data_IF_960541569626
#
_entry.id   IF_960541569626
#
_cell.length_a   1.000
_cell.length_b   1.000
_cell.length_c   1.000
_cell.angle_alpha   90.00
_cell.angle_beta   90.00
_cell.angle_gamma   90.00
#
_symmetry.space_group_name_H-M   'P 1'
#
loop_
_entity.id
_entity.type
_entity.pdbx_description
1 polymer ?
#
# COMPACT_ATOMS: atom_id res chain seq x y z
N UNK A 1 42.80 -9.24 0.21
CA UNK A 1 42.00 -9.98 0.03
C UNK A 1 40.24 -9.54 0.15
N UNK A 2 39.96 -9.60 -0.49
CA UNK A 2 38.39 -8.57 -0.58
C UNK A 2 37.46 -9.49 -0.57
N UNK A 3 36.70 -9.62 0.90
CA UNK A 3 35.36 -10.28 1.08
C UNK A 3 34.33 -10.08 0.74
N UNK A 4 33.96 -10.85 -0.80
CA UNK A 4 33.08 -10.22 -1.60
C UNK A 4 31.81 -11.90 -0.91
N UNK A 5 31.35 -11.68 0.03
CA UNK A 5 29.85 -12.15 0.58
C UNK A 5 29.02 -11.91 -0.07
N UNK A 6 28.54 -11.85 -1.21
CA UNK A 6 26.99 -11.81 -1.56
C UNK A 6 25.85 -12.35 -1.05
N UNK A 7 25.48 -11.59 -0.33
CA UNK A 7 24.31 -12.55 0.16
C UNK A 7 23.01 -12.73 -0.38
N UNK A 8 23.71 -14.24 -0.63
CA UNK A 8 22.19 -14.75 -1.34
C UNK A 8 20.92 -14.40 -0.20
N UNK A 9 19.84 -13.68 -1.16
CA UNK A 9 18.84 -13.93 -0.98
C UNK A 9 17.61 -15.12 -0.35
N UNK A 10 17.89 -16.07 0.72
CA UNK A 10 17.14 -17.30 0.30
C UNK A 10 15.55 -16.75 0.79
N UNK A 11 14.93 -17.27 0.02
CA UNK A 11 13.13 -16.76 -0.21
C UNK A 11 12.74 -18.30 0.78
N UNK A 12 12.29 -17.96 1.94
CA UNK A 12 11.34 -19.40 2.55
C UNK A 12 10.34 -19.56 2.22
N UNK A 13 9.72 -18.79 1.56
CA UNK A 13 7.82 -19.12 1.34
C UNK A 13 7.81 -19.96 -0.10
N UNK A 14 6.71 -20.60 -0.02
CA UNK A 14 6.38 -21.29 -1.38
C UNK A 14 6.10 -20.81 -2.35
N UNK A 15 5.48 -19.39 -2.10
CA UNK A 15 5.37 -18.13 -3.26
C UNK A 15 6.33 -18.23 -4.25
N UNK A 16 7.78 -18.07 -3.21
CA UNK A 16 8.66 -17.45 -4.51
C UNK A 16 8.84 -15.87 -3.88
N UNK A 17 9.96 -15.34 -4.74
CA UNK A 17 9.77 -14.15 -4.27
C UNK A 17 8.88 -13.16 -5.55
N UNK A 18 8.44 -12.58 -5.24
CA UNK A 18 7.28 -11.65 -5.57
C UNK A 18 8.46 -10.12 -5.77
N UNK A 19 9.05 -10.13 -6.75
CA UNK A 19 9.62 -8.70 -7.51
C UNK A 19 8.60 -7.63 -8.06
N UNK A 20 7.60 -7.68 -8.71
CA UNK A 20 6.58 -6.93 -9.02
C UNK A 20 5.70 -6.21 -8.06
N UNK A 21 5.42 -7.11 -6.60
CA UNK A 21 5.08 -6.24 -5.59
C UNK A 21 6.07 -5.61 -5.07
N UNK A 22 7.62 -5.87 -5.08
CA UNK A 22 8.44 -5.16 -4.58
C UNK A 22 8.86 -3.51 -5.32
N UNK A 23 8.50 -3.90 -6.72
CA UNK A 23 8.98 -2.71 -7.67
C UNK A 23 7.98 -1.81 -7.48
N UNK A 24 6.20 -2.31 -7.51
CA UNK A 24 5.13 -1.45 -7.17
C UNK A 24 6.08 -0.74 -5.94
N UNK A 25 6.18 -1.33 -4.38
CA UNK A 25 6.09 -0.58 -3.36
C UNK A 25 7.34 0.34 -3.73
N UNK A 26 8.24 0.22 -4.16
CA UNK A 26 9.52 1.25 -4.27
C UNK A 26 8.61 2.25 -5.31
N UNK A 27 8.01 2.08 -6.02
CA UNK A 27 7.49 3.61 -7.35
C UNK A 27 6.64 3.77 -6.04
N UNK A 28 5.91 3.66 -5.89
CA UNK A 28 4.76 4.53 -4.69
C UNK A 28 5.63 4.99 -3.91
N UNK A 29 6.31 4.45 -2.86
CA UNK A 29 7.40 5.69 -2.22
C UNK A 29 8.13 6.27 -2.58
N UNK A 30 9.05 6.60 -4.37
CA UNK A 30 8.90 7.18 -5.35
C UNK A 30 8.01 8.40 -5.08
N UNK A 31 6.85 8.12 -5.75
CA UNK A 31 5.75 9.22 -5.19
C UNK A 31 5.57 9.75 -4.31
N UNK A 32 5.57 9.17 -3.00
CA UNK A 32 5.81 9.95 -2.09
C UNK A 32 6.62 10.77 -1.41
N UNK A 33 7.71 10.27 -1.71
CA UNK A 33 8.98 10.73 -1.58
C UNK A 33 9.21 12.31 -2.20
N UNK A 34 8.60 12.22 -3.62
CA UNK A 34 8.55 13.75 -4.32
C UNK A 34 8.40 14.92 -3.67
N UNK A 35 7.08 14.27 -3.10
CA UNK A 35 6.54 15.60 -1.90
C UNK A 35 7.32 15.84 -0.77
N UNK A 36 8.88 15.58 -0.76
CA UNK A 36 9.58 15.65 0.66
C UNK A 36 10.48 17.40 0.72
N UNK A 37 10.22 17.81 -0.12
CA UNK A 37 10.42 19.54 0.01
C UNK A 37 9.15 20.45 0.20
N UNK A 38 9.43 21.41 1.11
CA UNK A 38 8.27 21.92 1.90
C UNK A 38 7.55 23.12 0.62
N UNK A 39 8.28 23.19 -0.60
CA UNK A 39 7.62 23.87 -1.46
C UNK A 39 6.87 23.25 -2.68
N UNK A 40 7.04 21.68 -2.62
CA UNK A 40 6.31 20.30 -3.61
C UNK A 40 5.10 19.89 -2.49
N UNK A 41 5.06 20.24 -0.96
CA UNK A 41 4.01 20.01 -0.10
C UNK A 41 3.32 20.73 0.15
N UNK A 42 3.87 22.50 -0.18
CA UNK A 42 2.28 23.30 -0.17
C UNK A 42 1.68 23.56 -1.35
N UNK A 43 2.43 23.04 -2.60
CA UNK A 43 1.42 23.19 -3.63
C UNK A 43 0.46 21.95 -4.12
N UNK A 44 1.04 20.55 -2.92
CA UNK A 44 -0.14 19.39 -2.93
C UNK A 44 -1.16 20.04 -1.95
N UNK A 45 -0.57 20.50 -0.91
CA UNK A 45 -1.83 21.23 -0.05
C UNK A 45 -2.91 21.94 -0.39
N UNK A 46 -1.97 23.20 -1.91
CA UNK A 46 -2.83 24.21 -2.47
C UNK A 46 -4.18 23.85 -3.49
N UNK A 47 -3.21 22.68 -4.11
CA UNK A 47 -4.32 21.83 -4.86
C UNK A 47 -5.56 20.82 -4.18
N UNK A 48 -5.16 20.24 -2.95
CA UNK A 48 -5.85 19.66 -2.19
C UNK A 48 -7.57 20.90 -1.80
N UNK A 49 -7.02 21.81 -1.30
CA UNK A 49 -8.04 23.12 -0.95
C UNK A 49 -8.82 23.17 -2.11
N UNK A 50 -8.15 23.79 -3.18
CA UNK A 50 -8.70 23.89 -4.40
C UNK A 50 -9.79 23.55 -5.04
N UNK A 51 -9.56 21.70 -5.00
CA UNK A 51 -10.40 20.72 -5.30
C UNK A 51 -11.41 20.27 -4.37
N UNK A 52 -10.99 20.72 -2.99
CA UNK A 52 -11.82 20.41 -1.84
C UNK A 52 -11.53 18.91 -1.43
N UNK A 53 -10.64 18.26 -1.63
CA UNK A 53 -9.82 17.42 -0.95
C UNK A 53 -9.22 16.91 0.31
N UNK A 54 -9.28 15.71 0.93
CA UNK A 54 -8.76 16.38 1.88
C UNK A 54 -7.28 16.66 2.26
N UNK A 55 -7.19 16.99 3.41
CA UNK A 55 -5.46 17.80 3.61
C UNK A 55 -4.62 16.63 3.89
N UNK A 56 -4.46 15.73 3.49
CA UNK A 56 -3.84 14.95 3.60
C UNK A 56 -2.02 14.95 3.16
N UNK A 57 -0.91 15.26 3.91
CA UNK A 57 0.20 14.58 3.96
C UNK A 57 0.91 13.76 3.07
N UNK A 58 1.61 13.37 2.58
CA UNK A 58 2.64 12.12 1.79
C UNK A 58 3.14 11.72 3.06
N UNK A 59 2.81 10.38 2.93
CA UNK A 59 4.32 9.11 4.16
C UNK A 59 5.51 9.50 3.28
N UNK A 60 5.96 10.20 4.03
CA UNK A 60 7.87 10.18 3.58
C UNK A 60 8.55 8.92 4.34
N UNK A 61 9.08 8.10 3.35
CA UNK A 61 9.86 6.95 3.75
C UNK A 61 11.25 7.06 5.15
N UNK A 62 10.75 7.13 5.95
CA UNK A 62 12.01 7.22 6.95
C UNK A 62 11.58 6.28 7.86
N UNK A 63 10.60 5.14 7.66
CA UNK A 63 10.74 3.82 8.55
C UNK A 63 10.85 2.29 8.27
N UNK A 64 11.85 1.32 8.52
CA UNK A 64 11.93 0.23 7.80
C UNK A 64 10.70 -0.82 8.38
N UNK A 65 9.97 -0.17 8.88
CA UNK A 65 8.79 -1.53 9.78
C UNK A 65 8.07 -1.63 8.70
N UNK A 66 7.26 -3.39 8.88
CA UNK A 66 6.91 -3.58 7.81
C UNK A 66 5.63 -3.07 7.87
N UNK A 67 4.81 -3.06 8.93
CA UNK A 67 3.71 -2.12 9.07
C UNK A 67 3.56 -0.87 8.33
N UNK A 68 4.39 -0.32 7.89
CA UNK A 68 4.26 1.23 7.39
C UNK A 68 3.99 0.87 6.05
N UNK A 69 4.15 0.06 5.31
CA UNK A 69 3.61 -0.44 3.63
C UNK A 69 1.92 -0.42 3.73
N UNK A 70 1.36 -0.88 4.39
CA UNK A 70 -0.11 -0.62 4.51
C UNK A 70 -0.70 1.11 4.85
N UNK A 71 0.40 1.49 5.94
CA UNK A 71 0.15 2.71 5.96
C UNK A 71 -0.28 3.92 4.88
N UNK A 72 1.15 3.67 4.08
CA UNK A 72 1.75 4.13 2.88
C UNK A 72 0.74 4.09 1.74
N UNK A 73 0.25 3.06 1.53
CA UNK A 73 -0.59 2.33 0.51
C UNK A 73 -2.22 3.31 0.78
N UNK A 74 -2.50 3.38 2.42
CA UNK A 74 -4.03 3.30 2.43
C UNK A 74 -3.95 5.62 2.06
N UNK A 75 -2.91 5.83 2.91
CA UNK A 75 -2.91 7.37 2.31
C UNK A 75 -2.58 7.62 0.88
N UNK A 76 -1.60 7.01 0.21
CA UNK A 76 -1.44 7.16 -1.18
C UNK A 76 -2.73 6.64 -2.51
N UNK A 77 -3.56 5.58 -1.86
CA UNK A 77 -4.71 5.29 -2.48
C UNK A 77 -5.83 7.04 -2.40
N UNK A 78 -5.83 7.25 -0.61
CA UNK A 78 -6.62 8.47 -0.45
C UNK A 78 -6.13 10.03 -1.37
N UNK A 79 -4.92 9.54 -1.50
CA UNK A 79 -4.20 11.00 -2.47
C UNK A 79 -4.15 11.16 -3.98
N UNK A 80 -4.80 9.73 -4.13
CA UNK A 80 -4.73 8.95 -5.48
C UNK A 80 -5.04 10.50 -6.33
N UNK A 81 -6.13 10.95 -6.18
CA UNK A 81 -7.15 12.49 -6.87
C UNK A 81 -5.97 13.41 -6.73
N UNK A 82 -5.27 14.14 -5.14
CA UNK A 82 -4.56 14.83 -5.42
C UNK A 82 -3.54 14.76 -6.01
N UNK A 83 -2.61 13.38 -6.69
CA UNK A 83 -1.72 13.47 -7.11
C UNK A 83 -1.89 13.59 -8.78
N UNK A 84 -3.23 12.79 -8.70
CA UNK A 84 -3.94 13.23 -10.36
C UNK A 84 -3.75 14.45 -10.74
N UNK A 85 -4.50 15.51 -9.88
CA UNK A 85 -4.97 16.66 -10.21
C UNK A 85 -3.34 17.97 -10.13
N UNK A 86 -2.72 17.60 -9.14
CA UNK A 86 -0.86 18.19 -9.21
C UNK A 86 -0.29 18.15 -10.48
N UNK A 87 -0.04 16.79 -11.06
CA UNK A 87 0.12 16.21 -12.41
C UNK A 87 -0.59 16.57 -13.38
N UNK A 88 -1.62 17.40 -13.50
CA UNK A 88 -2.30 17.57 -14.33
C UNK A 88 -1.97 19.10 -15.36
N UNK A 89 -1.54 19.71 -14.08
CA UNK A 89 -0.72 21.01 -14.55
C UNK A 89 0.75 21.21 -13.88
N UNK A 90 2.08 20.14 -14.24
CA UNK A 90 2.97 20.31 -14.01
C UNK A 90 3.96 22.13 -13.91
N UNK A 91 4.19 22.04 -13.16
CA UNK A 91 5.03 23.57 -13.30
C UNK A 91 7.16 23.32 -13.43
N UNK A 92 7.93 24.57 -13.86
CA UNK A 92 8.68 23.69 -14.03
C UNK A 92 10.11 23.38 -13.50
N UNK A 93 10.58 22.09 -13.63
CA UNK A 93 10.90 21.15 -12.54
C UNK A 93 10.29 20.52 -11.82
N UNK A 94 9.01 20.21 -12.24
CA UNK A 94 7.80 19.00 -12.02
C UNK A 94 8.34 18.03 -12.77
N UNK A 95 8.20 16.58 -12.32
CA UNK A 95 8.96 15.41 -12.96
C UNK A 95 7.66 14.49 -12.87
N UNK A 96 6.47 14.63 -13.74
CA UNK A 96 5.13 13.99 -13.95
C UNK A 96 5.64 12.06 -14.05
N UNK A 97 6.91 11.91 -14.38
CA UNK A 97 6.90 10.39 -14.95
C UNK A 97 6.84 9.92 -13.41
N UNK A 98 7.01 10.17 -12.03
CA UNK A 98 7.41 10.02 -10.81
C UNK A 98 5.54 9.23 -10.29
N UNK A 99 4.59 9.90 -10.99
CA UNK A 99 3.11 9.46 -11.10
C UNK A 99 2.67 8.40 -12.49
N UNK A 100 3.36 9.04 -13.58
CA UNK A 100 2.99 8.18 -14.87
C UNK A 100 3.40 6.77 -14.91
N UNK A 101 4.18 6.11 -14.38
CA UNK A 101 5.22 5.15 -14.13
C UNK A 101 4.40 4.31 -13.68
N UNK A 102 3.43 4.59 -13.12
CA UNK A 102 1.78 3.77 -12.42
C UNK A 102 0.67 3.71 -13.29
N UNK A 103 0.38 2.59 -13.92
CA UNK A 103 -0.71 2.22 -15.02
C UNK A 103 -1.99 2.35 -13.58
N UNK A 104 -2.84 2.10 -14.39
CA UNK A 104 -4.45 1.54 -14.39
C UNK A 104 -4.39 -0.12 -13.72
N UNK A 105 -3.58 -0.65 -14.38
CA UNK A 105 -3.53 -2.21 -13.22
C UNK A 105 -2.70 -1.80 -12.27
N UNK A 106 -1.49 -1.17 -12.33
CA UNK A 106 -1.02 -1.26 -11.05
C UNK A 106 -1.32 -0.05 -9.55
N UNK A 107 -2.31 0.95 -10.23
CA UNK A 107 -3.14 1.28 -8.67
C UNK A 107 -4.10 0.08 -8.20
N UNK A 108 -4.48 -0.43 -9.26
CA UNK A 108 -5.84 -1.23 -8.95
C UNK A 108 -4.75 -2.85 -7.88
N UNK A 109 -3.32 -3.22 -8.50
CA UNK A 109 -2.62 -4.18 -7.44
C UNK A 109 -2.21 -3.14 -6.04
N UNK A 110 -1.82 -2.21 -6.27
CA UNK A 110 -1.52 -1.24 -5.00
C UNK A 110 -2.89 -1.64 -4.28
N UNK A 111 -4.53 -1.06 -4.46
CA UNK A 111 -5.85 -1.41 -3.14
C UNK A 111 -5.39 -2.73 -2.88
N UNK A 112 -5.34 -4.08 -4.12
CA UNK A 112 -5.02 -5.18 -3.89
C UNK A 112 -4.31 -5.50 -2.34
N UNK A 113 -3.11 -5.19 -2.61
CA UNK A 113 -1.98 -5.39 -1.58
C UNK A 113 -2.55 -4.82 -0.29
N UNK A 114 -2.64 -3.32 -0.63
CA UNK A 114 -3.45 -2.81 0.76
C UNK A 114 -4.48 -3.72 1.69
N UNK A 115 -5.48 -4.37 1.17
CA UNK A 115 -6.45 -5.23 1.52
C UNK A 115 -6.10 -6.46 2.15
N UNK A 116 -5.32 -7.06 1.26
CA UNK A 116 -4.59 -8.43 1.73
C UNK A 116 -3.61 -7.86 2.61
N UNK A 117 -2.68 -6.44 2.69
CA UNK A 117 -1.53 -6.69 3.82
C UNK A 117 -2.75 -6.18 5.15
N UNK A 118 -3.98 -5.38 4.99
CA UNK A 118 -4.96 -4.97 6.50
C UNK A 118 -5.30 -6.79 6.82
N UNK A 119 -5.68 -7.45 5.23
CA UNK A 119 -6.81 -8.78 6.45
C UNK A 119 -5.35 -9.53 7.28
N UNK A 120 -4.19 -9.30 6.72
CA UNK A 120 -2.89 -10.43 7.34
C UNK A 120 -2.65 -9.80 8.45
N UNK A 121 -2.83 -7.93 8.69
CA UNK A 121 -2.51 -7.10 9.93
C UNK A 121 -3.45 -7.23 11.11
N UNK A 122 -4.60 -7.38 10.61
CA UNK A 122 -5.90 -7.77 11.37
C UNK A 122 -6.17 -9.21 12.21
N UNK A 123 -5.50 -10.05 11.43
CA UNK A 123 -5.66 -11.15 11.79
C UNK A 123 -4.60 -11.54 12.94
N UNK A 124 -2.91 -11.13 12.40
CA UNK A 124 -1.79 -11.47 13.23
C UNK A 124 -2.60 -10.42 13.89
N UNK A 125 -3.10 -9.35 14.73
CA UNK A 125 -3.76 -8.28 15.85
C UNK A 125 -4.55 -9.51 16.79
N UNK A 126 -5.58 -9.74 16.55
CA UNK A 126 -6.57 -10.28 16.88
C UNK A 126 -5.77 -12.00 17.47
N UNK A 127 -4.67 -13.05 17.01
CA UNK A 127 -4.24 -13.86 17.52
C UNK A 127 -2.89 -12.81 18.29
N UNK A 128 -2.41 -12.25 17.91
CA UNK A 128 -1.00 -11.92 19.52
C UNK A 128 -2.11 -11.51 20.98
N UNK A 129 -3.57 -11.00 20.43
CA UNK A 129 -4.27 -10.08 21.53
C UNK A 129 -5.06 -11.24 22.68
N UNK A 130 -4.90 -12.56 22.17
CA UNK A 130 -5.35 -13.79 22.68
C UNK A 130 -4.69 -13.83 23.86
N UNK A 131 -5.34 -13.53 25.19
CA UNK A 131 -4.47 -13.73 26.71
C UNK A 131 -4.08 -15.20 26.56
N UNK A 132 -2.97 -15.77 26.34
CA UNK A 132 -2.80 -17.06 26.61
C UNK A 132 -1.40 -17.73 25.89
N UNK A 133 -1.53 -17.28 24.54
CA UNK A 133 -0.63 -17.94 23.83
C UNK A 133 0.84 -18.12 23.97
N UNK A 134 1.21 -19.49 24.11
CA UNK A 134 2.63 -19.88 24.04
C UNK A 134 2.86 -19.49 22.44
N UNK A 135 4.34 -19.49 22.33
CA UNK A 135 4.69 -19.37 20.72
C UNK A 135 5.09 -20.85 19.92
N UNK A 136 4.44 -21.31 20.42
CA UNK A 136 3.68 -22.99 19.60
C UNK A 136 2.54 -22.32 19.02
N UNK A 137 1.50 -22.00 19.65
CA UNK A 137 0.34 -21.64 18.95
C UNK A 137 0.26 -20.49 18.21
N UNK A 138 1.56 -20.06 17.75
CA UNK A 138 1.29 -18.78 17.38
C UNK A 138 1.41 -19.28 15.70
N UNK A 139 2.20 -20.34 15.20
CA UNK A 139 2.51 -21.27 14.52
C UNK A 139 1.02 -21.60 13.71
N UNK A 140 0.49 -22.30 14.56
CA UNK A 140 -0.94 -22.65 14.17
C UNK A 140 -1.95 -21.87 13.67
N UNK A 141 -2.01 -20.10 14.47
CA UNK A 141 -2.96 -19.77 14.48
C UNK A 141 -2.59 -18.77 13.19
N UNK A 142 -0.94 -18.85 12.58
CA UNK A 142 -0.35 -17.97 11.10
C UNK A 142 -0.79 -18.75 9.98
N UNK A 143 -1.23 -19.88 10.60
CA UNK A 143 -1.33 -21.12 9.40
C UNK A 143 -3.16 -21.08 9.24
N UNK A 144 -3.53 -20.64 10.33
CA UNK A 144 -4.89 -20.40 10.21
C UNK A 144 -5.82 -19.77 9.93
N UNK A 145 -4.75 -18.46 9.77
CA UNK A 145 -4.92 -16.61 9.34
C UNK A 145 -4.53 -17.00 8.14
N UNK A 146 -3.70 -18.00 7.58
CA UNK A 146 -3.23 -18.29 6.06
C UNK A 146 -4.90 -18.54 5.80
N UNK A 147 -5.52 -19.82 6.21
CA UNK A 147 -6.29 -20.44 5.54
C UNK A 147 -7.58 -19.53 5.92
N UNK A 148 -7.80 -18.35 6.49
CA UNK A 148 -8.77 -17.99 6.97
C UNK A 148 -8.87 -16.70 5.23
N UNK A 149 -7.97 -16.37 5.07
CA UNK A 149 -7.04 -15.01 4.27
C UNK A 149 -7.82 -15.99 2.63
N UNK A 150 -7.49 -16.97 2.40
CA UNK A 150 -8.11 -17.70 0.98
C UNK A 150 -9.70 -18.06 0.87
N UNK A 151 -9.99 -17.44 2.09
CA UNK A 151 -11.73 -18.01 2.53
C UNK A 151 -12.36 -17.65 1.86
N UNK A 152 -12.87 -15.70 1.98
CA UNK A 152 -13.84 -15.54 1.49
C UNK A 152 -13.70 -13.85 1.18
N UNK A 153 -13.54 -12.70 1.45
CA UNK A 153 -13.36 -11.64 0.55
C UNK A 153 -12.53 -10.84 1.36
N UNK A 154 -12.27 -9.88 0.29
CA UNK A 154 -11.17 -8.73 0.50
C UNK A 154 -11.77 -7.29 0.45
N UNK A 155 -11.64 -6.68 1.81
CA UNK A 155 -12.23 -4.90 1.32
C UNK A 155 -11.10 -3.86 0.63
N UNK A 156 -11.10 -4.11 -0.39
CA UNK A 156 -10.66 -3.22 -1.64
C UNK A 156 -11.45 -1.59 -1.72
N UNK A 157 -10.21 -0.61 -1.21
CA UNK A 157 -10.62 0.45 -1.61
C UNK A 157 -10.88 1.12 -3.37
N UNK A 158 -11.67 1.79 -3.46
CA UNK A 158 -12.17 1.98 -4.85
C UNK A 158 -11.12 3.64 -4.43
N UNK A 159 -10.12 3.57 -5.70
CA UNK A 159 -9.09 4.59 -5.64
C UNK A 159 -9.92 5.83 -6.83
N UNK A 160 -11.11 5.19 -7.26
CA UNK A 160 -12.05 6.37 -8.28
C UNK A 160 -12.89 7.18 -7.19
N UNK A 161 -12.96 6.80 -6.30
CA UNK A 161 -14.41 7.23 -5.28
C UNK A 161 -14.02 8.41 -4.88
N UNK A 162 -15.44 9.29 -5.09
CA UNK A 162 -15.04 10.64 -4.66
C UNK A 162 -14.55 10.98 -3.19
N UNK A 163 -14.15 11.83 -2.82
CA UNK A 163 -13.34 12.89 -2.09
C UNK A 163 -13.60 13.61 -1.78
N UNK A 164 -14.00 14.20 -0.44
CA UNK A 164 -14.37 15.82 0.33
C UNK A 164 -12.93 16.01 1.27
N UNK A 165 -13.24 17.20 1.77
CA UNK A 165 -12.83 17.74 3.02
C UNK A 165 -12.62 16.95 3.89
N UNK A 166 -13.41 16.66 4.55
CA UNK A 166 -13.88 15.26 5.78
C UNK A 166 -13.48 13.95 5.50
N UNK A 167 -13.13 13.33 4.19
CA UNK A 167 -12.71 11.88 4.06
C UNK A 167 -11.24 11.67 4.39
N UNK A 168 -11.10 10.54 5.25
CA UNK A 168 -10.07 9.82 6.08
C UNK A 168 -9.98 8.46 5.17
N UNK A 169 -8.94 8.18 5.93
CA UNK A 169 -8.56 6.82 5.53
C UNK A 169 -9.50 5.65 5.88
N UNK A 170 -10.16 6.16 7.35
CA UNK A 170 -10.89 5.18 7.36
C UNK A 170 -12.32 5.08 6.83
N UNK A 171 -13.11 6.64 6.51
CA UNK A 171 -14.20 6.54 5.73
C UNK A 171 -13.82 6.56 4.54
N UNK A 172 -12.86 6.49 3.78
CA UNK A 172 -12.96 6.41 1.99
C UNK A 172 -13.53 5.05 2.01
N UNK A 173 -14.15 4.99 0.59
CA UNK A 173 -15.21 3.65 0.19
C UNK A 173 -14.48 2.52 -0.07
N UNK A 174 -15.39 1.57 0.60
CA UNK A 174 -14.60 -0.22 -0.01
C UNK A 174 -15.30 -0.97 -0.56
N UNK A 175 -15.03 -1.91 -0.91
CA UNK A 175 -16.19 -2.60 -1.49
C UNK A 175 -15.56 -3.91 -1.40
N UNK A 176 -16.15 -5.20 -0.95
CA UNK A 176 -15.90 -6.43 -1.11
C UNK A 176 -15.67 -7.18 -2.24
N UNK A 177 -14.91 -7.62 -2.59
CA UNK A 177 -14.64 -8.72 -3.89
C UNK A 177 -13.97 -9.92 -3.06
N UNK A 178 -14.64 -10.89 -3.35
CA UNK A 178 -14.24 -12.27 -3.50
C UNK A 178 -12.44 -12.85 -3.71
N UNK A 179 -11.84 -13.48 -3.65
CA UNK A 179 -10.37 -13.83 -3.68
C UNK A 179 -10.33 -14.28 -5.33
N UNK A 180 -10.99 -14.51 -6.00
CA UNK A 180 -11.58 -15.16 -7.43
C UNK A 180 -11.23 -14.16 -8.59
N UNK A 181 -11.74 -12.85 -7.71
CA UNK A 181 -11.93 -11.64 -8.99
C UNK A 181 -10.75 -10.66 -8.61
N UNK A 182 -9.06 -11.54 -7.47
CA UNK A 182 -8.27 -10.65 -7.34
C UNK A 182 -7.10 -10.55 -8.59
N UNK A 183 -6.56 -9.51 -9.05
CA UNK A 183 -5.21 -9.80 -9.87
C UNK A 183 -4.24 -10.92 -10.09
N UNK A 184 -4.14 -11.71 -10.80
CA UNK A 184 -3.15 -12.85 -10.90
C UNK A 184 -2.02 -12.69 -9.90
N UNK A 185 -1.56 -11.03 -10.26
CA UNK A 185 -0.83 -10.25 -9.12
C UNK A 185 -0.97 -10.45 -7.92
N UNK A 186 -1.85 -10.13 -7.27
CA UNK A 186 -2.48 -10.20 -6.07
C UNK A 186 -2.66 -11.22 -5.54
N UNK A 187 -3.15 -12.78 -6.29
CA UNK A 187 -2.54 -14.04 -6.29
C UNK A 187 -1.57 -14.83 -5.49
N UNK A 188 -0.06 -14.00 -6.23
CA UNK A 188 0.86 -14.06 -5.48
C UNK A 188 1.31 -13.40 -4.50
N UNK A 189 0.11 -12.39 -3.77
CA UNK A 189 0.53 -11.89 -2.73
C UNK A 189 0.06 -13.23 -1.56
N UNK A 190 -0.82 -14.27 -1.90
CA UNK A 190 -1.75 -14.92 -0.68
C UNK A 190 -0.52 -16.55 -1.15
N UNK A 191 0.36 -16.27 -1.54
CA UNK A 191 0.89 -17.46 -1.74
C UNK A 191 1.93 -18.01 -0.87
#
# INVERSE_FOLDING_TARGET
MMNTRKREQRYCTVGGAFQEGRDLIRRIRALNNYFSTQQRCKRLEDVQKFFCLPSMGTILDCDTRVAFSVKLFQQTIVNYSAFAFYFQKPEKGDDASVFECLSAAEWRLVTEMEAIGCSIADLARIEVQRSGLVASELIVLLKFAADRLNGNMFSLCDFDACRNTTTTVKSFPRHAVPVDELSPLAHTCLA
#
